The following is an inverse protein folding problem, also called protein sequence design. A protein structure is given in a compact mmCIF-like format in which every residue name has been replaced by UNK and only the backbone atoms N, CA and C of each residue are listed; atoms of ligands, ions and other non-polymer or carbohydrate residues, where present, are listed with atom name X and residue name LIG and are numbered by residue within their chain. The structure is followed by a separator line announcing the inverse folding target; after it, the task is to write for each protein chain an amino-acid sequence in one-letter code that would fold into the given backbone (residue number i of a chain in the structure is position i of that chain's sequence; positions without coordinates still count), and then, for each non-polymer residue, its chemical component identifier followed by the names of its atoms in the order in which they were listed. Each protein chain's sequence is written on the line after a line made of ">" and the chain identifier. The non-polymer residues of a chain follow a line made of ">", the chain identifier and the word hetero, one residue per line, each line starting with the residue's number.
data_IF_258099086498
#
_entry.id   IF_258099086498
#
_cell.length_a   1.000
_cell.length_b   1.000
_cell.length_c   1.000
_cell.angle_alpha   90.00
_cell.angle_beta   90.00
_cell.angle_gamma   90.00
#
_symmetry.space_group_name_H-M   'P 1'
#
loop_
_entity.id
_entity.type
_entity.pdbx_description
1 polymer ?
#
# COMPACT_ATOMS: atom_id res chain seq x y z
N UNK A 1 -20.38 -9.51 -10.11
CA UNK A 1 -18.70 -9.50 -10.37
C UNK A 1 -18.36 -7.62 -9.89
N UNK A 2 -18.70 -6.62 -10.13
CA UNK A 2 -17.56 -5.88 -9.75
C UNK A 2 -17.92 -5.49 -8.68
N UNK A 3 -18.72 -5.80 -7.98
CA UNK A 3 -19.13 -5.75 -6.62
C UNK A 3 -18.18 -6.73 -5.58
N UNK A 4 -17.77 -7.95 -6.46
CA UNK A 4 -17.02 -9.07 -5.70
C UNK A 4 -15.25 -8.35 -5.72
N UNK A 5 -14.87 -7.30 -7.10
CA UNK A 5 -13.78 -7.25 -6.83
C UNK A 5 -12.94 -5.81 -6.25
N UNK A 6 -14.33 -5.35 -5.89
CA UNK A 6 -14.38 -4.09 -4.99
C UNK A 6 -13.95 -4.81 -3.54
N UNK A 7 -15.07 -5.73 -3.09
CA UNK A 7 -14.65 -6.32 -1.56
C UNK A 7 -13.46 -7.27 -1.58
N UNK A 8 -12.74 -7.82 -2.80
CA UNK A 8 -11.47 -8.22 -2.22
C UNK A 8 -10.41 -7.11 -2.66
N UNK A 9 -10.51 -5.85 -3.21
CA UNK A 9 -9.58 -4.64 -3.39
C UNK A 9 -9.63 -4.15 -1.72
N UNK A 10 -10.65 -4.47 -1.25
CA UNK A 10 -11.22 -3.94 0.20
C UNK A 10 -10.27 -4.53 1.35
N UNK A 11 -11.17 -5.71 1.37
CA UNK A 11 -9.65 -6.67 1.58
C UNK A 11 -8.70 -6.64 1.99
N UNK A 12 -8.00 -6.83 0.70
CA UNK A 12 -6.57 -6.62 0.66
C UNK A 12 -6.12 -5.55 1.25
N UNK A 13 -6.59 -3.94 1.28
CA UNK A 13 -5.94 -2.81 1.88
C UNK A 13 -6.55 -3.18 3.06
N UNK A 14 -7.04 -3.83 3.58
CA UNK A 14 -7.57 -3.72 5.01
C UNK A 14 -6.72 -4.47 5.41
N UNK A 15 -5.83 -6.08 5.07
CA UNK A 15 -5.00 -6.77 5.56
C UNK A 15 -3.50 -6.09 5.67
N UNK A 16 -3.48 -5.22 4.25
CA UNK A 16 -2.02 -4.54 4.32
C UNK A 16 -2.05 -3.52 5.25
N UNK A 17 -3.16 -2.78 5.65
CA UNK A 17 -2.60 -2.07 6.64
C UNK A 17 -2.80 -2.44 7.97
N UNK A 18 -3.58 -3.81 8.72
CA UNK A 18 -3.40 -4.40 9.78
C UNK A 18 -1.95 -4.49 9.65
N UNK A 19 -1.28 -5.40 8.68
CA UNK A 19 0.33 -5.58 8.80
C UNK A 19 1.20 -4.58 9.10
N UNK A 20 1.02 -3.02 8.12
CA UNK A 20 1.87 -1.79 7.87
C UNK A 20 1.60 -1.73 9.79
N UNK A 21 0.23 -1.18 10.48
CA UNK A 21 0.65 -1.30 11.61
C UNK A 21 1.29 -2.09 12.43
N UNK A 22 0.96 -3.00 12.62
CA UNK A 22 1.88 -3.99 13.37
C UNK A 22 3.33 -3.74 13.30
N UNK A 23 3.87 -3.32 11.71
CA UNK A 23 5.36 -3.45 11.17
C UNK A 23 5.26 -2.22 11.83
N UNK A 24 4.80 -1.04 11.98
CA UNK A 24 5.20 0.28 12.17
C UNK A 24 5.53 0.11 13.83
N UNK A 25 4.38 -0.27 14.79
CA UNK A 25 4.88 -0.61 15.96
C UNK A 25 6.04 -1.44 16.35
N UNK A 26 6.57 -2.44 15.44
CA UNK A 26 7.96 -2.91 15.30
C UNK A 26 8.97 -2.25 15.24
N UNK A 27 8.94 -1.48 14.07
CA UNK A 27 10.18 -0.35 13.49
C UNK A 27 10.18 0.08 15.36
N UNK A 28 9.34 1.13 15.47
CA UNK A 28 8.93 1.68 16.45
C UNK A 28 9.68 1.40 17.76
N UNK A 29 9.59 0.20 18.33
CA UNK A 29 10.04 -0.14 18.97
C UNK A 29 12.12 -0.84 19.23
N UNK A 30 12.41 -0.93 17.53
CA UNK A 30 13.57 -0.87 17.33
C UNK A 30 14.02 0.26 17.46
N UNK A 31 13.83 1.40 17.83
CA UNK A 31 14.61 2.48 17.91
C UNK A 31 15.08 2.34 19.11
N UNK A 32 14.83 1.34 20.29
CA UNK A 32 14.94 1.72 21.47
C UNK A 32 16.40 0.29 21.67
N UNK A 33 16.25 -0.46 20.93
CA UNK A 33 17.56 -1.15 21.05
C UNK A 33 18.87 -0.66 21.09
N UNK A 34 19.78 -1.31 22.43
CA UNK A 34 20.56 -1.17 22.48
C UNK A 34 21.71 -1.72 21.49
N UNK A 35 23.48 -0.58 21.51
CA UNK A 35 24.04 -1.25 20.52
C UNK A 35 24.34 -1.30 19.03
N UNK A 36 23.48 -0.17 18.69
CA UNK A 36 23.20 0.26 17.36
C UNK A 36 24.08 1.23 16.86
N UNK A 37 24.28 1.07 16.10
CA UNK A 37 25.74 1.86 15.33
C UNK A 37 24.76 3.14 14.75
N UNK A 38 25.30 4.59 14.64
CA UNK A 38 24.62 5.94 14.43
C UNK A 38 24.39 5.63 12.84
N UNK A 39 24.12 4.56 11.79
CA UNK A 39 23.55 4.95 10.71
C UNK A 39 22.75 3.96 10.89
N UNK A 40 22.99 2.55 11.66
CA UNK A 40 21.59 1.73 12.08
C UNK A 40 20.61 2.80 12.47
N UNK A 41 20.75 3.31 13.79
CA UNK A 41 19.94 4.08 14.41
C UNK A 41 19.04 5.14 13.32
N UNK A 42 19.85 5.95 12.20
CA UNK A 42 19.57 7.00 11.60
C UNK A 42 18.37 5.80 10.41
N UNK A 43 18.50 4.52 9.92
CA UNK A 43 17.64 3.52 9.29
C UNK A 43 17.01 3.59 9.55
N UNK A 44 16.94 2.68 11.15
CA UNK A 44 15.26 2.87 11.86
C UNK A 44 14.60 3.78 11.96
N UNK A 45 15.23 5.23 12.33
CA UNK A 45 14.72 6.28 12.34
C UNK A 45 13.48 6.73 10.71
N UNK A 46 14.29 6.36 9.90
CA UNK A 46 13.92 6.59 8.64
C UNK A 46 12.32 5.64 8.08
N UNK A 47 12.96 4.58 8.78
CA UNK A 47 11.85 3.79 8.66
C UNK A 47 10.31 3.70 9.45
N UNK A 48 10.94 4.29 10.98
CA UNK A 48 9.58 4.55 11.45
C UNK A 48 8.67 5.87 10.79
N UNK A 49 9.31 6.79 9.89
CA UNK A 49 8.98 7.75 9.30
C UNK A 49 8.02 7.40 7.82
N UNK A 50 8.60 6.23 7.32
CA UNK A 50 8.08 5.56 5.98
C UNK A 50 7.17 4.66 6.42
N UNK A 51 6.96 4.17 7.36
CA UNK A 51 6.27 3.34 8.05
C UNK A 51 4.89 3.88 8.72
N UNK A 52 5.27 5.19 8.70
CA UNK A 52 3.77 5.85 9.35
C UNK A 52 2.82 6.06 8.46
N UNK A 53 3.73 6.74 7.23
CA UNK A 53 3.28 7.66 5.78
C UNK A 53 2.72 6.37 5.40
N UNK A 54 3.17 4.71 5.21
CA UNK A 54 2.14 3.64 4.56
C UNK A 54 1.18 3.48 5.21
N UNK A 55 0.93 4.12 6.66
CA UNK A 55 0.01 3.91 7.47
C UNK A 55 -1.12 4.77 7.03
N UNK A 56 -0.49 6.10 6.72
CA UNK A 56 -1.69 7.03 6.69
C UNK A 56 -2.24 7.03 5.02
N UNK A 57 -1.25 6.62 3.98
CA UNK A 57 -1.77 6.29 2.75
C UNK A 57 -2.73 5.31 2.39
N UNK A 58 -2.68 3.99 3.20
CA UNK A 58 -3.31 2.92 3.18
C UNK A 58 -4.65 3.28 4.16
N UNK A 59 -4.94 4.04 5.02
CA UNK A 59 -5.86 4.74 5.53
C UNK A 59 -6.95 5.44 4.66
N UNK A 60 -6.20 6.20 3.96
CA UNK A 60 -7.03 7.31 2.43
C UNK A 60 -7.68 6.56 2.11
N UNK A 61 -6.69 5.37 1.07
CA UNK A 61 -7.30 4.35 0.43
C UNK A 61 -8.25 3.67 0.60
N UNK A 62 -8.48 3.10 1.83
CA UNK A 62 -9.68 2.29 2.08
C UNK A 62 -10.96 3.26 2.40
N UNK A 63 -10.66 4.47 2.62
CA UNK A 63 -11.55 5.73 2.90
C UNK A 63 -12.29 6.13 1.08
N UNK A 64 -11.27 6.51 0.82
CA UNK A 64 -11.63 6.47 -0.78
C UNK A 64 -12.30 5.58 -1.57
N UNK A 65 -11.77 4.74 -1.33
CA UNK A 65 -12.75 2.92 -2.35
C UNK A 65 -13.65 3.16 -1.33
N UNK A 66 -14.08 3.23 -0.36
CA UNK A 66 -15.27 3.15 0.28
C UNK A 66 -16.29 4.18 -0.54
N UNK A 67 -15.92 5.24 -1.08
CA UNK A 67 -16.34 6.36 -1.53
C UNK A 67 -17.02 6.22 -2.78
N UNK A 68 -16.13 5.41 -3.57
CA UNK A 68 -16.46 5.10 -5.07
C UNK A 68 -18.51 4.28 -5.20
N UNK A 69 -18.53 3.46 -4.44
CA UNK A 69 -20.54 3.26 -4.25
C UNK A 69 -20.92 3.54 -5.45
N UNK A 70 -21.67 4.00 -5.48
CA UNK A 70 -22.01 4.39 -7.07
C UNK A 70 -21.89 5.34 -7.68
N UNK A 71 -20.59 5.49 -7.82
CA UNK A 71 -19.97 7.04 -8.50
C UNK A 71 -19.58 5.79 -10.25
N UNK A 72 -19.85 6.81 -10.67
CA UNK A 72 -19.42 6.37 -11.98
C UNK A 72 -18.77 7.58 -13.15
N UNK A 73 -18.32 7.44 -14.25
CA UNK A 73 -17.61 8.45 -15.33
C UNK A 73 -16.33 9.36 -14.60
N UNK A 74 -16.31 9.95 -14.72
CA UNK A 74 -15.28 11.10 -14.58
C UNK A 74 -14.86 11.32 -12.70
N UNK A 75 -15.97 10.81 -11.96
CA UNK A 75 -16.43 11.04 -10.56
C UNK A 75 -15.61 9.27 -10.11
N UNK A 76 -15.50 8.23 -10.31
CA UNK A 76 -15.28 7.33 -10.44
C UNK A 76 -13.66 7.13 -10.58
N UNK A 77 -13.61 7.72 -11.80
CA UNK A 77 -11.66 7.71 -12.45
C UNK A 77 -11.29 8.20 -11.54
N UNK A 78 -11.41 9.52 -11.01
CA UNK A 78 -11.06 10.44 -10.26
C UNK A 78 -10.59 9.87 -8.65
N UNK A 79 -11.56 9.15 -8.04
CA UNK A 79 -11.64 8.44 -6.48
C UNK A 79 -10.83 6.96 -7.16
N UNK A 80 -10.54 6.69 -8.14
CA UNK A 80 -9.84 5.63 -8.19
C UNK A 80 -8.15 5.92 -8.68
N UNK A 81 -8.65 6.91 -9.42
CA UNK A 81 -7.04 7.49 -9.17
C UNK A 81 -6.35 7.61 -8.32
N UNK A 82 -7.03 8.55 -6.89
CA UNK A 82 -6.30 8.97 -5.67
C UNK A 82 -5.85 7.64 -5.10
N UNK A 83 -6.82 6.45 -5.02
CA UNK A 83 -6.87 5.20 -4.46
C UNK A 83 -5.30 4.37 -5.27
N UNK A 84 -5.10 4.40 -5.89
CA UNK A 84 -4.36 3.75 -7.17
C UNK A 84 -2.99 4.75 -6.20
N UNK A 85 -2.20 6.04 -6.40
CA UNK A 85 -1.54 7.14 -6.09
C UNK A 85 -1.29 6.52 -4.90
N UNK A 86 -1.94 6.50 -3.72
CA UNK A 86 -1.73 6.13 -2.72
C UNK A 86 -1.25 4.55 -2.56
N UNK A 87 -2.06 3.82 -2.78
CA UNK A 87 -1.21 2.36 -2.55
C UNK A 87 0.15 2.65 -3.33
N UNK A 88 0.20 2.73 -4.48
CA UNK A 88 1.58 3.03 -4.88
C UNK A 88 2.54 3.99 -4.45
N UNK A 89 1.98 4.84 -3.49
CA UNK A 89 3.23 5.73 -2.32
C UNK A 89 3.17 4.85 -1.26
N UNK A 90 2.31 4.13 -0.88
CA UNK A 90 2.76 3.23 0.55
C UNK A 90 3.58 1.83 -0.25
N UNK A 91 3.70 1.62 -1.22
CA UNK A 91 4.65 0.32 -1.45
C UNK A 91 5.51 0.94 -1.73
N UNK A 92 6.21 2.26 -1.99
CA UNK A 92 7.44 3.24 -2.00
C UNK A 92 8.06 3.49 -1.12
N UNK A 93 7.27 3.51 0.01
CA UNK A 93 7.36 4.13 1.22
C UNK A 93 8.04 2.91 1.85
N UNK A 94 7.63 1.88 1.61
CA UNK A 94 7.71 0.56 2.44
C UNK A 94 8.92 0.15 2.00
N UNK A 95 9.24 0.29 0.14
CA UNK A 95 10.58 -0.14 -0.33
C UNK A 95 11.62 0.64 0.22
N UNK A 96 11.50 2.35 0.57
CA UNK A 96 12.30 2.97 0.80
C UNK A 96 12.84 2.86 2.70
N UNK A 97 12.26 1.95 3.46
CA UNK A 97 12.26 1.39 4.40
C UNK A 97 13.93 0.61 4.45
N UNK A 98 13.53 -0.13 3.61
CA UNK A 98 14.04 -1.13 3.10
C UNK A 98 15.81 -0.73 2.91
N UNK A 99 15.64 -0.31 1.83
CA UNK A 99 16.76 0.32 0.86
C UNK A 99 17.50 1.01 1.94
N UNK A 100 17.23 1.97 3.10
CA UNK A 100 18.01 2.91 4.24
C UNK A 100 18.80 1.39 4.69
N UNK A 101 18.93 0.17 4.56
CA UNK A 101 19.31 -0.57 5.51
C UNK A 101 20.51 -1.39 3.65
N UNK A 102 20.54 -0.86 2.91
CA UNK A 102 21.25 -1.54 2.04
C UNK A 102 22.56 -1.83 1.99
N UNK A 103 23.39 -2.68 1.64
CA UNK A 103 25.06 -2.32 1.71
C UNK A 103 25.23 -3.50 3.07
N UNK A 104 26.80 -3.96 2.73
CA UNK A 104 27.03 -5.04 3.78
C UNK A 104 27.12 -4.26 5.13
N UNK A 105 27.86 -2.89 5.34
CA UNK A 105 27.91 -1.71 6.71
C UNK A 105 26.78 -2.14 7.48
N UNK A 106 25.81 -2.38 6.90
CA UNK A 106 24.44 -2.30 7.60
C UNK A 106 23.87 -4.10 7.85
N UNK A 107 24.37 -4.91 7.85
CA UNK A 107 24.08 -6.29 8.07
C UNK A 107 24.18 -6.35 9.30
N UNK A 108 23.31 -7.10 9.98
CA UNK A 108 23.27 -7.73 11.29
C UNK A 108 22.17 -7.83 11.76
N UNK A 109 21.62 -7.93 12.80
CA UNK A 109 19.66 -8.14 13.53
C UNK A 109 19.24 -7.17 13.10
N UNK A 110 19.36 -5.92 13.28
CA UNK A 110 18.53 -4.71 13.17
C UNK A 110 18.23 -4.85 11.46
N UNK A 111 18.59 -4.95 10.66
CA UNK A 111 18.39 -5.33 9.23
C UNK A 111 17.43 -6.33 8.73
N UNK A 112 18.21 -7.35 9.36
CA UNK A 112 17.40 -9.09 8.96
C UNK A 112 15.89 -8.53 9.58
N UNK A 113 15.68 -7.96 10.82
CA UNK A 113 14.37 -8.50 11.51
C UNK A 113 13.69 -7.15 11.47
N UNK A 114 14.15 -6.32 10.32
CA UNK A 114 13.37 -4.87 9.79
C UNK A 114 12.96 -5.38 8.13
N UNK A 115 13.86 -5.93 7.63
CA UNK A 115 13.35 -6.52 6.15
C UNK A 115 12.80 -7.31 6.05
N UNK A 116 12.73 -8.46 7.59
CA UNK A 116 11.91 -9.34 7.07
C UNK A 116 10.38 -9.39 7.47
N UNK A 117 9.99 -7.82 7.92
CA UNK A 117 8.72 -7.74 8.26
C UNK A 117 8.21 -7.33 7.30
N UNK A 118 9.16 -6.11 6.82
CA UNK A 118 8.84 -4.97 5.89
C UNK A 118 8.52 -5.43 4.71
N UNK A 119 9.50 -6.39 3.57
CA UNK A 119 9.38 -7.37 2.60
C UNK A 119 8.28 -7.95 2.72
N UNK A 120 7.31 -8.38 3.64
CA UNK A 120 6.41 -8.72 3.57
C UNK A 120 5.15 -7.82 3.75
N UNK A 121 5.01 -6.69 3.97
CA UNK A 121 4.08 -5.87 4.07
C UNK A 121 3.84 -5.45 2.66
N UNK A 122 5.41 -5.30 2.13
CA UNK A 122 5.18 -4.56 0.53
C UNK A 122 4.65 -5.52 -0.01
N UNK A 123 5.31 -7.55 0.36
CA UNK A 123 4.00 -8.13 -0.92
C UNK A 123 2.73 -7.94 -0.61
N UNK A 124 2.04 -8.23 0.98
CA UNK A 124 0.84 -7.69 0.43
C UNK A 124 0.34 -6.46 0.02
N UNK A 125 1.00 -5.51 0.33
CA UNK A 125 0.29 -3.90 -0.48
C UNK A 125 0.36 -4.29 -2.13
N UNK A 126 1.85 -4.57 -2.66
CA UNK A 126 1.81 -5.09 -4.31
C UNK A 126 0.54 -5.89 -4.39
N UNK A 127 0.10 -6.85 -3.59
CA UNK A 127 -1.19 -7.52 -3.85
C UNK A 127 -2.19 -7.01 -4.07
N UNK A 128 -2.42 -5.85 -3.28
CA UNK A 128 -3.65 -5.01 -3.02
C UNK A 128 -3.45 -4.30 -4.32
N UNK A 129 -2.67 -3.79 -4.56
CA UNK A 129 -2.64 -2.55 -6.16
C UNK A 129 -3.18 -3.43 -7.13
N UNK A 130 -2.32 -4.64 -7.14
CA UNK A 130 -2.86 -5.65 -7.91
C UNK A 130 -4.43 -5.62 -8.16
N UNK A 131 -5.37 -5.84 -6.94
CA UNK A 131 -6.47 -6.18 -7.15
C UNK A 131 -7.18 -4.80 -7.22
N UNK A 132 -6.61 -3.49 -6.96
CA UNK A 132 -7.34 -2.45 -7.03
C UNK A 132 -7.48 -2.36 -8.52
N UNK A 133 -6.33 -2.25 -9.38
CA UNK A 133 -6.13 -2.00 -10.86
C UNK A 133 -7.21 -3.06 -11.34
N UNK A 134 -7.00 -4.33 -10.95
CA UNK A 134 -8.06 -4.98 -12.01
C UNK A 134 -9.88 -4.64 -11.50
N UNK A 135 -10.31 -4.45 -10.62
CA UNK A 135 -11.35 -3.66 -10.12
C UNK A 135 -11.40 -2.21 -11.16
N UNK A 136 -10.42 -1.70 -11.47
CA UNK A 136 -10.47 -0.41 -11.91
C UNK A 136 -10.62 -0.77 -13.73
N UNK A 137 -9.79 -1.42 -13.93
CA UNK A 137 -9.97 -1.84 -15.33
C UNK A 137 -10.95 -2.82 -15.64
N UNK A 138 -11.74 -3.76 -14.79
CA UNK A 138 -13.39 -4.32 -15.50
C UNK A 138 -14.17 -3.58 -14.98
N UNK A 139 -14.44 -2.32 -13.94
CA UNK A 139 -15.23 -1.18 -14.13
C UNK A 139 -15.39 -0.19 -15.54
N UNK A 140 -13.63 0.03 -16.17
CA UNK A 140 -14.21 0.54 -17.54
C UNK A 140 -14.06 -0.32 -18.65
N UNK A 141 -14.23 -1.60 -18.82
CA UNK A 141 -14.31 -2.40 -19.77
C UNK A 141 -15.93 -3.22 -19.58
N UNK A 142 -16.75 -2.89 -18.22
CA UNK A 142 -17.89 -3.02 -18.41
C UNK A 142 -18.78 -1.27 -18.61
N UNK A 143 -18.26 -0.09 -18.73
CA UNK A 143 -18.62 0.24 -18.43
C UNK A 143 -18.89 1.01 -20.43
N UNK A 144 -18.12 0.64 -21.35
CA UNK A 144 -17.35 0.68 -22.53
C UNK A 144 -18.08 -0.23 -23.61
N UNK A 145 -18.84 -1.37 -22.67
CA UNK A 145 -19.45 -2.68 -23.25
C UNK A 145 -20.96 -2.05 -23.39
N UNK A 146 -21.37 -1.27 -21.99
CA UNK A 146 -22.40 -0.76 -22.16
C UNK A 146 -22.96 0.37 -23.14
N UNK A 147 -21.91 1.50 -23.26
CA UNK A 147 -21.74 2.34 -24.17
C UNK A 147 -21.64 1.69 -25.84
N UNK A 148 -21.10 1.07 -25.94
CA UNK A 148 -20.57 0.75 -27.28
C UNK A 148 -22.14 0.41 -28.23
N UNK A 149 -22.97 -0.33 -27.76
CA UNK A 149 -23.77 -1.23 -28.68
C UNK A 149 -24.84 0.63 -28.79
N UNK A 150 -25.26 1.41 -27.73
CA UNK A 150 -25.91 2.67 -27.92
C UNK A 150 -25.18 3.60 -29.31
N UNK A 151 -24.04 3.67 -29.53
CA UNK A 151 -23.13 4.38 -30.40
C UNK A 151 -23.20 3.53 -31.91
N UNK A 152 -23.63 2.32 -32.08
CA UNK A 152 -23.58 1.84 -32.81
C UNK A 152 -25.07 1.83 -33.84
N UNK A 153 -26.45 2.31 -32.88
CA UNK A 153 -28.07 2.14 -33.46
C UNK A 153 -28.06 3.45 -34.05
#
# INVERSE_FOLDING_TARGET
>A
IQQSEKQLAQIALAVSLARAQSTAAFVSKMTKVSGMKPREYQAVRDCVDNMGDTVDQLTRSIRELGRTGQAAGQSFIWHMSNVQTWVSAALTDENTCVDGFAGHVMDGNVKAAIRSRVVGVAQVTSNALALVNQFVARHRSHQAATVLPEVQV
#
